data_IF_470356196823
#
_entry.id   IF_470356196823
#
_cell.length_a   1.000
_cell.length_b   1.000
_cell.length_c   1.000
_cell.angle_alpha   90.00
_cell.angle_beta   90.00
_cell.angle_gamma   90.00
#
_symmetry.space_group_name_H-M   'P 1'
#
loop_
_entity.id
_entity.type
_entity.pdbx_description
1 polymer ?
#
# COMPACT_ATOMS: atom_id res chain seq x y z
N UNK A 1 -3.19 -1.30 -3.35
CA UNK A 1 -3.15 -0.12 -4.27
C UNK A 1 -1.83 0.25 -4.17
N UNK A 2 -1.21 1.45 -4.47
CA UNK A 2 -0.15 2.06 -4.63
C UNK A 2 -0.17 3.28 -4.03
N UNK A 3 -0.84 4.42 -4.41
CA UNK A 3 -0.90 5.58 -3.88
C UNK A 3 -1.83 6.17 -2.84
N UNK A 4 -2.89 5.14 -3.58
CA UNK A 4 -4.36 4.94 -2.83
C UNK A 4 -3.89 5.16 -1.28
N UNK A 5 -3.01 3.99 -0.89
CA UNK A 5 -2.81 4.23 0.57
C UNK A 5 -2.29 5.10 1.63
N UNK A 6 -1.92 6.34 0.94
CA UNK A 6 -1.39 7.56 1.55
C UNK A 6 -2.94 8.05 1.70
N UNK A 7 -3.83 7.78 1.86
CA UNK A 7 -5.31 7.86 2.38
C UNK A 7 -5.28 7.76 3.55
N UNK A 8 -4.98 6.44 4.13
CA UNK A 8 -5.07 6.22 5.58
C UNK A 8 -3.96 6.71 6.09
N UNK A 9 -2.78 7.41 5.66
CA UNK A 9 -1.77 7.76 6.94
C UNK A 9 -2.40 9.34 6.26
N UNK A 10 -3.27 9.85 5.78
CA UNK A 10 -3.66 11.64 5.94
C UNK A 10 -4.60 11.58 6.72
N UNK A 11 -5.79 10.31 6.81
CA UNK A 11 -6.50 10.42 7.79
C UNK A 11 -6.08 10.33 9.22
N UNK A 12 -4.91 8.77 9.30
CA UNK A 12 -4.64 9.27 10.73
C UNK A 12 -3.74 10.07 11.46
N UNK A 13 -3.10 10.80 10.23
CA UNK A 13 -2.55 12.42 10.51
C UNK A 13 -3.74 13.45 11.42
N UNK A 14 -4.71 13.36 10.12
CA UNK A 14 -6.10 14.58 11.18
C UNK A 14 -6.40 13.90 12.19
N UNK A 15 -6.56 12.68 12.58
CA UNK A 15 -7.01 12.18 13.85
C UNK A 15 -6.95 12.05 14.88
N UNK A 16 -5.06 11.92 15.02
CA UNK A 16 -3.87 12.00 15.77
C UNK A 16 -2.59 12.86 15.33
N UNK A 17 -3.12 14.01 15.51
CA UNK A 17 -2.38 15.20 15.05
C UNK A 17 -0.79 15.34 16.02
N UNK A 18 -0.82 14.79 17.42
CA UNK A 18 -0.08 14.47 18.41
C UNK A 18 1.04 13.26 17.76
N UNK A 19 0.88 12.31 17.21
CA UNK A 19 1.63 11.06 16.64
C UNK A 19 2.11 11.66 15.37
N UNK A 20 3.78 11.26 15.40
CA UNK A 20 4.39 11.49 14.34
C UNK A 20 4.04 10.62 12.88
N UNK A 21 3.53 11.65 12.01
CA UNK A 21 3.31 11.15 11.19
C UNK A 21 4.00 10.03 10.52
N UNK A 22 5.17 9.77 10.27
CA UNK A 22 5.85 8.69 9.73
C UNK A 22 5.26 7.40 10.26
N UNK A 23 4.76 7.30 11.38
CA UNK A 23 3.83 5.99 12.21
C UNK A 23 2.71 5.47 11.02
N UNK A 24 2.44 6.50 10.81
CA UNK A 24 1.07 6.00 10.04
C UNK A 24 1.26 5.94 8.54
N UNK A 25 2.55 6.74 7.93
CA UNK A 25 3.01 6.72 6.69
C UNK A 25 3.66 4.88 6.10
N UNK A 26 4.22 4.72 7.83
CA UNK A 26 4.67 3.38 7.62
C UNK A 26 3.49 2.16 7.71
N UNK A 27 2.74 2.34 8.78
CA UNK A 27 1.38 1.63 8.95
C UNK A 27 0.93 1.09 7.79
N UNK A 28 0.61 2.49 6.70
CA UNK A 28 0.06 2.04 5.65
C UNK A 28 0.52 1.53 4.45
N UNK A 29 2.04 1.32 4.40
CA UNK A 29 2.87 0.79 4.04
C UNK A 29 3.60 -0.32 3.89
N UNK A 30 3.20 -0.93 5.55
CA UNK A 30 3.47 -1.99 6.14
C UNK A 30 3.43 -3.26 5.38
N UNK A 31 2.45 -3.50 5.06
CA UNK A 31 1.77 -4.54 4.31
C UNK A 31 2.61 -4.87 2.85
N UNK A 32 2.87 -4.12 2.01
CA UNK A 32 3.75 -3.71 1.05
C UNK A 32 5.07 -3.77 1.42
N UNK A 33 5.69 -3.23 2.83
CA UNK A 33 6.68 -3.60 2.89
C UNK A 33 7.77 -5.00 3.39
N UNK A 34 6.32 -5.50 3.83
CA UNK A 34 6.85 -7.08 4.22
C UNK A 34 6.78 -8.17 3.58
N UNK A 35 5.35 -7.78 2.37
CA UNK A 35 5.46 -8.24 0.96
C UNK A 35 7.03 -8.32 0.36
N UNK A 36 7.47 -7.01 -0.05
CA UNK A 36 8.35 -7.32 -0.77
C UNK A 36 9.49 -7.96 0.29
N UNK A 37 9.69 -8.08 1.65
CA UNK A 37 10.74 -9.03 2.46
C UNK A 37 10.43 -10.47 1.86
N UNK A 38 9.04 -10.82 2.36
CA UNK A 38 8.85 -12.46 2.06
C UNK A 38 9.18 -12.99 0.92
N UNK A 39 8.53 -12.04 -0.30
CA UNK A 39 8.76 -12.58 -1.68
C UNK A 39 10.60 -12.51 -1.93
N UNK A 40 11.02 -11.58 -1.46
CA UNK A 40 12.77 -11.74 -1.53
C UNK A 40 13.37 -13.05 -0.89
N UNK A 41 12.64 -13.12 0.25
CA UNK A 41 13.13 -14.73 0.94
C UNK A 41 12.56 -16.09 0.43
N UNK A 42 10.96 -15.82 -0.29
CA UNK A 42 10.35 -17.30 -0.82
C UNK A 42 9.46 -17.27 0.03
N UNK A 43 9.42 -16.64 0.91
CA UNK A 43 8.03 -17.10 2.04
C UNK A 43 6.56 -16.94 1.50
N UNK A 44 6.58 -15.46 0.40
CA UNK A 44 5.60 -15.44 -0.29
C UNK A 44 6.06 -15.35 -2.03
N UNK A 45 4.32 -15.76 -2.93
CA UNK A 45 4.87 -15.72 -4.09
C UNK A 45 4.02 -14.88 -4.72
N UNK A 46 4.44 -14.53 -5.85
CA UNK A 46 3.70 -13.86 -7.51
C UNK A 46 4.74 -14.28 -8.13
N UNK A 47 3.48 -13.85 -9.49
CA UNK A 47 3.85 -14.80 -10.61
C UNK A 47 3.86 -13.73 -11.43
N UNK A 48 4.80 -12.86 -12.58
CA UNK A 48 4.55 -11.71 -13.15
C UNK A 48 4.43 -11.88 -14.65
N UNK A 49 3.22 -11.83 -15.03
CA UNK A 49 3.19 -12.31 -16.68
C UNK A 49 4.20 -11.47 -17.70
N UNK A 50 4.91 -11.80 -18.33
CA UNK A 50 5.79 -11.31 -19.40
C UNK A 50 5.44 -10.67 -20.49
N UNK A 51 4.22 -10.68 -20.72
CA UNK A 51 2.97 -10.30 -22.34
C UNK A 51 2.69 -9.52 -21.84
N UNK A 52 2.34 -9.50 -20.60
CA UNK A 52 1.65 -7.69 -20.44
C UNK A 52 2.29 -7.03 -18.85
N UNK A 53 2.07 -5.43 -18.55
CA UNK A 53 2.99 -5.06 -17.31
C UNK A 53 1.40 -4.60 -16.95
N UNK A 54 0.16 -5.05 -17.10
CA UNK A 54 -0.76 -4.63 -16.04
C UNK A 54 -1.25 -5.43 -14.73
N UNK A 55 -1.36 -4.70 -13.72
CA UNK A 55 -1.46 -5.08 -12.59
C UNK A 55 -2.66 -6.32 -12.73
N UNK A 56 -3.66 -6.10 -13.61
CA UNK A 56 -4.86 -7.38 -13.26
C UNK A 56 -4.04 -8.55 -13.72
N UNK A 57 -3.02 -8.85 -14.32
CA UNK A 57 -2.33 -9.85 -14.88
C UNK A 57 -1.05 -10.57 -14.21
N UNK A 58 -0.90 -9.54 -13.12
CA UNK A 58 -0.29 -10.09 -11.68
C UNK A 58 -1.02 -11.31 -11.00
N UNK A 59 -0.25 -12.24 -10.35
CA UNK A 59 -0.85 -13.47 -9.93
C UNK A 59 0.07 -13.53 -8.32
N UNK A 60 -1.04 -12.75 -7.41
CA UNK A 60 -0.62 -12.93 -6.27
C UNK A 60 -1.27 -14.47 -5.86
N UNK A 61 -0.22 -15.28 -5.80
CA UNK A 61 -0.13 -16.70 -5.72
C UNK A 61 -0.46 -17.11 -4.21
N UNK A 62 0.32 -16.48 -3.53
CA UNK A 62 0.44 -17.22 -1.98
C UNK A 62 1.05 -15.60 -1.27
N UNK A 63 0.18 -15.39 -0.45
CA UNK A 63 0.61 -13.86 0.47
C UNK A 63 0.30 -14.03 1.82
N UNK A 64 0.07 -14.83 2.78
CA UNK A 64 -0.46 -14.84 3.67
C UNK A 64 -0.48 -13.84 5.03
N UNK A 65 1.12 -13.75 5.00
CA UNK A 65 1.97 -12.92 5.77
C UNK A 65 2.24 -11.55 6.01
N UNK A 66 1.58 -10.68 4.46
CA UNK A 66 1.63 -9.54 4.21
C UNK A 66 0.67 -9.23 3.97
N UNK A 67 -0.54 -9.71 3.23
CA UNK A 67 -1.68 -9.32 2.96
C UNK A 67 -3.04 -9.64 3.63
N UNK A 68 -2.96 -10.42 4.67
CA UNK A 68 -4.36 -10.66 5.01
C UNK A 68 -4.55 -10.41 6.35
N UNK A 69 -5.81 -10.02 6.25
CA UNK A 69 -6.67 -8.91 7.40
C UNK A 69 -6.28 -9.33 8.62
N UNK A 70 -6.52 -10.95 9.26
CA UNK A 70 -5.89 -11.21 10.74
C UNK A 70 -4.37 -11.61 10.85
N UNK A 71 -3.93 -12.29 9.95
CA UNK A 71 -2.55 -12.81 10.53
C UNK A 71 -1.54 -11.40 10.10
N UNK A 72 -1.56 -11.19 8.63
CA UNK A 72 -0.83 -9.85 8.30
C UNK A 72 -1.11 -8.57 9.48
N UNK A 73 -1.96 -8.51 10.35
CA UNK A 73 -2.35 -7.57 11.54
C UNK A 73 -1.35 -7.75 12.23
N UNK A 74 -2.14 -9.50 13.07
CA UNK A 74 -1.05 -9.89 14.05
C UNK A 74 0.55 -9.50 13.78
N UNK A 75 0.99 -9.77 12.49
CA UNK A 75 2.60 -9.69 12.38
C UNK A 75 2.40 -7.75 12.66
N UNK A 76 1.32 -7.32 12.20
CA UNK A 76 2.14 -5.06 12.02
C UNK A 76 1.95 -5.47 13.95
N UNK A 77 1.54 -6.01 14.53
CA UNK A 77 1.25 -5.81 16.18
C UNK A 77 2.99 -5.57 16.91
N UNK A 78 3.67 -6.60 15.86
CA UNK A 78 4.89 -6.76 16.42
C UNK A 78 5.94 -5.41 16.26
N UNK A 79 6.03 -4.89 14.66
CA UNK A 79 6.60 -3.62 14.62
C UNK A 79 5.95 -2.43 15.65
N UNK A 80 4.46 -2.20 15.71
CA UNK A 80 3.29 -1.47 16.48
C UNK A 80 3.57 -1.86 18.06
N UNK A 81 4.41 -2.55 18.68
CA UNK A 81 4.82 -2.64 19.63
C UNK A 81 6.42 -1.77 20.19
N UNK A 82 7.04 -2.14 19.61
CA UNK A 82 8.50 -0.93 19.17
C UNK A 82 8.32 0.38 18.57
N UNK A 83 7.49 0.89 18.12
CA UNK A 83 6.94 2.24 17.36
C UNK A 83 6.50 2.27 18.92
N UNK A 84 5.55 1.99 19.76
CA UNK A 84 4.82 2.77 20.92
C UNK A 84 5.88 2.79 21.88
N UNK A 85 6.49 1.80 22.38
CA UNK A 85 8.11 1.97 23.05
C UNK A 85 8.46 3.41 22.80
N UNK A 86 9.33 2.96 21.47
CA UNK A 86 9.94 3.67 21.27
C UNK A 86 9.52 5.70 21.56
N UNK A 87 8.16 5.88 20.77
CA UNK A 87 7.31 6.82 20.69
C UNK A 87 6.65 7.43 22.32
N UNK A 88 7.20 6.35 23.28
CA UNK A 88 6.60 6.29 24.99
C UNK A 88 4.65 6.60 24.75
N UNK A 89 4.26 6.13 23.75
CA UNK A 89 2.74 6.26 23.13
C UNK A 89 2.60 5.53 22.80
N UNK A 90 1.05 4.60 23.61
CA UNK A 90 0.02 3.65 23.18
C UNK A 90 -0.52 3.97 21.72
N UNK A 91 -0.71 5.49 22.11
CA UNK A 91 -1.61 5.63 20.30
C UNK A 91 -1.20 5.54 19.39
N UNK A 92 0.67 5.49 19.20
CA UNK A 92 1.41 5.21 18.25
C UNK A 92 1.24 4.01 17.52
N UNK A 93 1.06 3.32 18.73
CA UNK A 93 0.95 1.63 18.36
C UNK A 93 -0.22 1.26 17.86
N UNK A 94 -1.86 1.76 18.36
CA UNK A 94 -2.53 1.73 17.69
C UNK A 94 -2.31 2.02 16.65
N UNK A 95 -2.40 3.59 16.00
CA UNK A 95 -2.38 3.97 15.03
C UNK A 95 -1.71 3.34 13.69
N UNK A 96 -0.32 2.76 13.88
CA UNK A 96 0.47 1.57 13.03
C UNK A 96 -0.36 0.88 12.46
N UNK A 97 -1.03 0.07 13.75
CA UNK A 97 -2.26 -1.20 13.58
C UNK A 97 -3.16 -1.01 12.95
N UNK A 98 -4.09 0.34 13.22
CA UNK A 98 -5.15 0.85 12.08
C UNK A 98 -4.79 1.43 11.19
N UNK A 99 -3.56 2.02 10.96
CA UNK A 99 -3.22 1.95 9.51
C UNK A 99 -2.94 1.07 8.42
N UNK A 100 -2.40 -0.28 9.09
CA UNK A 100 -2.26 -1.24 8.44
C UNK A 100 -3.00 -2.54 7.87
N UNK A 101 -4.51 -2.11 8.92
CA UNK A 101 -5.81 -2.33 8.59
C UNK A 101 -6.11 -1.44 7.39
N UNK A 102 -5.99 -0.04 6.84
CA UNK A 102 -6.53 0.73 6.67
C UNK A 102 -5.77 0.16 5.06
N UNK A 103 -4.72 -0.27 4.84
CA UNK A 103 -4.15 -0.73 3.60
C UNK A 103 -4.82 -1.85 3.28
N UNK A 104 -4.91 -3.12 3.93
CA UNK A 104 -5.91 -4.19 3.49
C UNK A 104 -7.76 -3.41 2.79
N UNK A 105 -8.01 -3.14 3.70
CA UNK A 105 -9.30 -2.14 3.19
C UNK A 105 -9.38 -1.62 1.71
N UNK A 106 -8.34 -0.90 2.01
CA UNK A 106 -8.04 -0.06 0.47
C UNK A 106 -7.98 -1.26 -0.61
N UNK A 107 -6.96 -2.56 -0.18
CA UNK A 107 -6.80 -3.50 -1.39
C UNK A 107 -7.60 -4.50 -1.32
N UNK A 108 -8.93 -4.31 -0.94
CA UNK A 108 -10.18 -5.59 -1.08
C UNK A 108 -10.86 -4.43 -2.18
N UNK A 109 -10.61 -3.23 -2.44
CA UNK A 109 -11.55 -2.72 -3.45
C UNK A 109 -10.37 -2.91 -4.87
N UNK A 110 -9.22 -3.05 -4.87
CA UNK A 110 -8.71 -3.23 -6.36
C UNK A 110 -7.99 -4.19 -6.18
N UNK A 111 -7.81 -5.46 -5.76
CA UNK A 111 -7.56 -6.85 -6.04
C UNK A 111 -8.78 -7.40 -6.58
N UNK A 112 -8.36 -8.76 -7.42
CA UNK A 112 -8.95 -9.56 -7.52
C UNK A 112 -9.35 -10.42 -6.49
N UNK A 113 -10.38 -11.05 -6.75
CA UNK A 113 -10.65 -12.30 -5.49
C UNK A 113 -9.67 -13.12 -4.83
N UNK A 114 -8.73 -12.76 -4.73
CA UNK A 114 -7.04 -13.33 -4.35
C UNK A 114 -6.67 -12.89 -2.98
N UNK A 115 -7.16 -11.72 -1.99
CA UNK A 115 -7.26 -11.15 -1.04
C UNK A 115 -7.27 -11.77 -0.13
N UNK A 116 -6.49 -12.33 0.98
CA UNK A 116 -6.83 -13.48 2.02
C UNK A 116 -7.48 -12.82 2.90
N UNK A 117 -8.22 -13.54 3.48
CA UNK A 117 -8.73 -13.24 4.58
C UNK A 117 -8.33 -12.91 6.75
N UNK A 118 -8.13 -14.58 6.60
CA UNK A 118 -7.34 -15.19 7.73
C UNK A 118 -6.05 -15.12 7.94
N UNK A 119 -5.43 -15.86 6.54
CA UNK A 119 -3.54 -16.19 6.50
C UNK A 119 -3.42 -17.29 7.16
N UNK A 120 -4.83 -18.40 6.82
CA UNK A 120 -4.26 -19.71 7.64
C UNK A 120 -5.46 -20.83 7.47
N UNK A 121 -5.03 -21.39 7.39
CA UNK A 121 -6.04 -22.78 6.88
C UNK A 121 -6.88 -22.53 5.64
N UNK A 122 -8.51 -23.01 5.86
CA UNK A 122 -9.00 -22.93 4.94
C UNK A 122 -9.70 -20.99 4.86
N UNK A 123 -8.78 -20.28 3.96
CA UNK A 123 -8.91 -19.02 4.11
C UNK A 123 -10.05 -19.01 2.95
N UNK A 124 -11.03 -17.65 3.42
CA UNK A 124 -11.71 -16.92 2.38
C UNK A 124 -10.95 -15.89 1.72
N UNK A 125 -11.05 -15.99 -0.20
CA UNK A 125 -10.31 -14.66 -0.64
C UNK A 125 -11.40 -13.75 -1.01
N UNK A 126 -11.04 -12.60 -0.89
CA UNK A 126 -11.88 -10.87 -1.31
C UNK A 126 -11.29 -10.60 -2.15
N UNK A 127 -11.81 -9.30 -2.94
CA UNK A 127 -11.38 -8.19 -4.22
C UNK A 127 -12.51 -7.92 -4.59
N UNK A 128 -13.03 -6.77 -4.90
CA UNK A 128 -13.66 -6.69 -6.01
C UNK A 128 -13.22 -6.19 -7.01
N UNK A 129 -12.03 -6.35 -7.10
CA UNK A 129 -11.02 -5.86 -8.63
C UNK A 129 -11.58 -5.26 -9.68
N UNK A 130 -11.17 -3.86 -8.92
CA UNK A 130 -10.78 -2.64 -9.29
C UNK A 130 -9.95 -2.58 -10.84
N UNK A 131 -9.04 -3.40 -10.32
CA UNK A 131 -7.42 -3.15 -11.26
C UNK A 131 -8.11 -3.74 -12.64
N UNK A 132 -9.13 -4.96 -12.80
CA UNK A 132 -9.61 -4.98 -14.37
C UNK A 132 -9.91 -4.50 -14.87
N UNK A 133 -9.95 -2.91 -14.56
CA UNK A 133 -10.51 -1.56 -15.47
C UNK A 133 -9.70 -0.34 -15.32
N UNK A 134 -8.32 -0.67 -15.25
CA UNK A 134 -7.16 0.14 -15.70
C UNK A 134 -7.13 1.58 -14.87
N UNK A 135 -7.61 2.34 -16.42
CA UNK A 135 -8.17 3.05 -16.38
C UNK A 135 -9.10 4.22 -15.46
N UNK A 136 -9.68 2.84 -15.00
CA UNK A 136 -11.17 3.90 -14.12
C UNK A 136 -10.09 3.44 -12.75
N UNK A 137 -9.36 2.12 -12.02
CA UNK A 137 -8.53 2.42 -11.27
C UNK A 137 -7.21 3.62 -11.40
N UNK A 138 -7.05 3.92 -12.12
CA UNK A 138 -5.88 4.84 -12.13
C UNK A 138 -6.85 5.91 -11.41
N UNK A 139 -7.95 6.29 -12.13
CA UNK A 139 -8.76 7.74 -11.61
C UNK A 139 -8.98 7.43 -10.16
N UNK A 140 -9.91 6.02 -10.10
CA UNK A 140 -10.44 6.58 -7.92
C UNK A 140 -9.14 6.40 -7.26
N UNK A 141 -8.07 5.42 -7.46
CA UNK A 141 -6.74 5.63 -6.94
C UNK A 141 -6.07 7.08 -6.21
N UNK A 142 -6.40 7.97 -7.48
CA UNK A 142 -5.95 9.35 -7.77
C UNK A 142 -6.92 10.23 -6.72
N UNK A 143 -8.31 10.46 -7.36
CA UNK A 143 -9.54 10.97 -6.84
C UNK A 143 -9.75 10.55 -5.46
N UNK A 144 -9.10 9.27 -4.89
CA UNK A 144 -9.31 9.20 -2.96
C UNK A 144 -8.15 9.87 -2.88
N UNK A 145 -6.57 10.42 -3.27
CA UNK A 145 -5.38 11.33 -2.70
C UNK A 145 -6.24 12.61 -2.56
N UNK A 146 -6.83 12.76 -4.00
CA UNK A 146 -7.38 14.01 -4.39
C UNK A 146 -8.47 14.83 -3.00
N UNK A 147 -9.26 13.76 -2.73
CA UNK A 147 -10.19 13.89 -2.06
C UNK A 147 -10.09 14.27 -0.20
N UNK A 148 -9.17 12.89 -0.05
CA UNK A 148 -8.86 13.23 0.96
C UNK A 148 -7.38 14.54 1.39
N UNK A 149 -6.79 14.55 0.94
CA UNK A 149 -5.79 15.71 0.70
C UNK A 149 -7.20 17.10 1.23
N UNK A 150 -7.69 17.63 0.04
CA UNK A 150 -8.40 18.38 -0.14
C UNK A 150 -9.64 18.66 1.23
N UNK A 151 -9.92 17.54 1.88
CA UNK A 151 -10.60 17.47 2.58
C UNK A 151 -9.95 17.66 4.64
N UNK A 152 -8.74 16.98 4.88
CA UNK A 152 -8.31 16.80 5.76
C UNK A 152 -6.91 17.24 6.09
N UNK A 153 -6.69 18.13 4.79
CA UNK A 153 -4.94 18.71 5.29
C UNK A 153 -5.43 20.54 4.88
N UNK A 154 -4.14 21.00 5.48
CA UNK A 154 -4.00 22.54 5.21
C UNK A 154 -4.04 23.17 3.83
N UNK A 155 -4.32 24.03 3.67
CA UNK A 155 -4.16 24.11 2.12
C UNK A 155 -2.91 24.82 1.79
N UNK A 156 -1.84 25.40 2.55
CA UNK A 156 -0.44 25.18 2.09
C UNK A 156 -0.11 24.35 1.81
N UNK A 157 -0.25 22.65 1.87
CA UNK A 157 0.25 21.56 1.93
C UNK A 157 -0.10 20.78 0.15
N UNK A 158 -1.59 21.07 0.04
CA UNK A 158 -2.02 20.75 -1.27
C UNK A 158 -1.30 20.44 -2.29
N UNK A 159 -0.49 21.71 -3.00
CA UNK A 159 0.12 21.66 -4.18
C UNK A 159 1.45 20.59 -3.56
N UNK A 160 2.26 20.27 -3.14
CA UNK A 160 2.92 19.58 -2.82
C UNK A 160 2.87 18.05 -2.66
N UNK A 161 1.24 17.79 -1.87
CA UNK A 161 0.88 16.64 -1.52
C UNK A 161 0.47 15.96 -2.88
N UNK A 162 -0.33 16.95 -3.76
CA UNK A 162 -1.15 16.49 -4.93
C UNK A 162 -0.14 16.30 -5.98
N UNK A 163 1.23 16.95 -6.35
CA UNK A 163 2.28 17.18 -7.54
C UNK A 163 2.93 15.58 -6.44
N UNK A 164 3.38 15.66 -5.45
CA UNK A 164 4.12 14.65 -5.26
C UNK A 164 3.59 13.04 -5.29
N UNK A 165 2.32 12.80 -5.01
CA UNK A 165 1.17 11.74 -5.45
C UNK A 165 0.83 11.84 -6.43
N UNK A 166 0.87 12.44 -7.32
CA UNK A 166 0.64 12.33 -8.87
C UNK A 166 1.74 11.72 -9.67
N UNK A 167 3.08 12.23 -9.01
CA UNK A 167 4.48 11.81 -10.07
C UNK A 167 4.39 10.52 -9.38
N UNK A 168 4.22 10.28 -8.42
CA UNK A 168 4.50 8.79 -7.97
C UNK A 168 3.52 7.43 -8.42
N UNK A 169 2.12 8.20 -8.71
CA UNK A 169 0.91 7.54 -9.93
C UNK A 169 1.32 7.57 -11.20
N UNK A 170 1.60 8.36 -11.42
CA UNK A 170 2.49 8.56 -13.09
C UNK A 170 3.20 7.67 -13.21
N UNK A 171 4.44 7.54 -12.35
CA UNK A 171 5.56 6.36 -12.69
C UNK A 171 4.77 4.91 -12.95
N UNK A 172 3.49 4.22 -12.26
CA UNK A 172 2.80 3.75 -12.10
C UNK A 172 2.11 3.35 -13.46
N UNK A 173 1.80 4.68 -14.06
CA UNK A 173 0.75 4.34 -15.26
C UNK A 173 1.25 3.58 -15.87
N UNK A 174 1.54 2.46 -16.58
CA UNK A 174 2.18 1.52 -17.33
C UNK A 174 1.45 0.15 -16.50
N UNK A 175 1.26 0.27 -15.28
CA UNK A 175 0.71 -1.05 -14.61
C UNK A 175 -1.49 -0.73 -15.24
N UNK A 176 -1.79 0.48 -15.34
CA UNK A 176 -3.14 0.84 -15.18
C UNK A 176 -2.86 0.88 -16.59
N UNK A 177 -2.59 1.31 -17.71
CA UNK A 177 -2.59 1.61 -19.18
C UNK A 177 -1.72 0.69 -20.15
N UNK A 178 -0.97 0.18 -19.68
CA UNK A 178 -0.10 -1.26 -20.59
C UNK A 178 0.30 -0.56 -22.13
N UNK A 179 1.13 0.35 -21.93
CA UNK A 179 1.86 1.32 -22.52
C UNK A 179 2.96 0.66 -23.25
N UNK A 180 3.67 -0.40 -22.84
CA UNK A 180 4.30 -1.18 -23.25
C UNK A 180 3.87 -2.84 -23.66
N UNK A 181 4.35 -3.50 -25.06
CA UNK A 181 4.00 -4.63 -25.42
C UNK A 181 4.12 -5.56 -24.77
N UNK A 182 5.50 -5.39 -23.82
CA UNK A 182 5.42 -6.60 -22.70
C UNK A 182 6.05 -5.99 -21.33
N UNK A 183 5.76 -6.84 -20.33
CA UNK A 183 6.37 -5.92 -18.89
C UNK A 183 7.31 -5.62 -18.79
N UNK A 184 7.96 -4.56 -18.49
CA UNK A 184 9.41 -4.24 -18.16
C UNK A 184 9.82 -4.78 -16.91
N UNK A 185 9.07 -5.20 -16.15
CA UNK A 185 9.57 -6.19 -14.82
C UNK A 185 9.47 -7.56 -15.54
N UNK A 186 10.34 -8.25 -15.24
CA UNK A 186 10.28 -9.21 -15.86
C UNK A 186 10.91 -10.69 -14.22
N UNK A 187 10.63 -10.41 -13.54
CA UNK A 187 10.52 -11.08 -12.19
C UNK A 187 9.99 -10.61 -11.02
N UNK A 188 9.42 -11.70 -10.06
CA UNK A 188 9.04 -11.53 -8.84
C UNK A 188 10.45 -10.56 -8.24
N UNK A 189 11.54 -11.38 -7.99
CA UNK A 189 12.48 -10.43 -7.43
C UNK A 189 12.50 -9.29 -7.78
N UNK A 190 12.48 -8.14 -8.64
CA UNK A 190 12.71 -7.17 -9.74
C UNK A 190 11.47 -6.52 -9.16
N UNK A 191 10.21 -6.70 -9.13
CA UNK A 191 8.76 -6.47 -8.58
C UNK A 191 9.07 -5.82 -6.92
N UNK A 192 9.37 -7.32 -6.35
CA UNK A 192 9.48 -6.84 -4.79
C UNK A 192 10.63 -6.14 -4.63
N UNK A 193 11.67 -5.61 -4.99
CA UNK A 193 12.75 -4.57 -4.69
C UNK A 193 12.18 -3.33 -5.16
N UNK A 194 11.59 -2.88 -6.72
CA UNK A 194 10.89 -1.98 -6.75
C UNK A 194 9.55 -1.37 -6.15
N UNK A 195 9.22 -2.42 -5.42
CA UNK A 195 7.92 -2.05 -4.75
C UNK A 195 8.46 -1.32 -3.33
N UNK A 196 9.31 -2.21 -2.64
CA UNK A 196 10.33 -1.48 -1.58
C UNK A 196 10.76 -0.18 -1.55
N UNK A 197 11.41 -0.31 -2.98
CA UNK A 197 12.45 1.52 -2.94
C UNK A 197 10.91 2.22 -3.00
N UNK A 198 10.04 1.79 -3.74
CA UNK A 198 8.78 2.61 -3.97
C UNK A 198 8.33 2.95 -2.89
N UNK A 199 7.84 2.48 -1.81
CA UNK A 199 7.44 2.53 -0.83
C UNK A 199 7.64 3.50 0.62
N UNK A 200 9.26 3.09 0.51
CA UNK A 200 10.33 3.61 0.89
C UNK A 200 10.39 5.36 0.61
N UNK A 201 10.42 5.40 -0.54
CA UNK A 201 10.54 6.90 -1.40
C UNK A 201 9.32 7.92 -0.71
N UNK A 202 7.89 6.56 -0.95
CA UNK A 202 7.10 7.92 -0.63
C UNK A 202 6.41 7.83 0.91
N UNK A 203 7.43 6.93 2.01
CA UNK A 203 7.28 7.39 2.93
C UNK A 203 8.13 8.50 3.35
N UNK A 204 9.70 8.53 3.11
CA UNK A 204 10.71 9.46 2.83
C UNK A 204 10.13 10.99 2.57
N UNK A 205 9.12 10.75 1.25
CA UNK A 205 9.11 12.64 0.79
C UNK A 205 7.80 12.72 1.43
N UNK A 206 6.71 12.25 2.19
CA UNK A 206 5.98 12.37 2.42
C UNK A 206 6.11 13.07 3.85
N UNK A 207 6.37 12.30 4.78
CA UNK A 207 7.22 12.56 5.79
C UNK A 207 7.64 13.99 5.72
N UNK A 208 8.73 13.85 5.23
CA UNK A 208 9.27 15.45 4.65
C UNK A 208 7.96 16.99 4.35
N UNK A 209 7.52 16.12 3.33
CA UNK A 209 6.32 17.42 2.32
C UNK A 209 5.29 17.96 3.70
N UNK A 210 4.93 16.73 4.58
CA UNK A 210 3.94 16.88 5.58
C UNK A 210 4.17 17.08 7.20
#
# INVERSE_FOLDING_TARGET
MFIGHLVGAELAAALTPHTPLWVSLTGTSFPDLLWGVTVLTGLEKVEIDPASPLQSRIRFEYYPYSHSLVLGNILASLPALLIGLYCRSVTAAIVFVLASISHWLLDAIVHLPDLPVLGFGKDVKVGLGLWRHGALAFVVEYGLVVAFTLALQPKQQWAAILIASFVFHAANANSFFGFTRTNPVKSSRTYAVMALVGFIALILVFDWIL
#
